data_IF_697010848945
#
_entry.id   IF_697010848945
#
_cell.length_a   1.000
_cell.length_b   1.000
_cell.length_c   1.000
_cell.angle_alpha   90.00
_cell.angle_beta   90.00
_cell.angle_gamma   90.00
#
_symmetry.space_group_name_H-M   'P 1'
#
loop_
_entity.id
_entity.type
_entity.pdbx_description
1 polymer ?
#
# COMPACT_ATOMS: atom_id res chain seq x y z
N UNK A 1 25.34 22.83 27.06
CA UNK A 1 25.11 21.99 26.02
C UNK A 1 24.35 22.61 25.15
N UNK A 2 25.29 23.13 23.83
CA UNK A 2 24.61 23.08 22.83
C UNK A 2 23.33 21.64 21.92
N UNK A 3 21.89 21.84 22.03
CA UNK A 3 21.06 20.93 21.25
C UNK A 3 21.29 21.30 20.24
N UNK A 4 21.95 20.44 19.31
CA UNK A 4 22.13 20.45 17.79
C UNK A 4 20.77 19.69 17.53
N UNK A 5 19.68 20.99 17.11
CA UNK A 5 18.40 20.37 16.02
C UNK A 5 19.15 19.79 14.72
N UNK A 6 19.42 18.65 14.52
CA UNK A 6 19.27 18.09 12.85
C UNK A 6 18.20 18.38 12.66
N UNK A 7 17.78 19.88 12.06
CA UNK A 7 17.04 20.13 10.98
C UNK A 7 17.50 19.06 9.54
N UNK A 8 16.51 17.82 9.92
CA UNK A 8 16.72 17.05 8.83
C UNK A 8 16.14 17.87 7.28
N UNK A 9 16.96 18.43 6.74
CA UNK A 9 16.63 19.06 5.51
C UNK A 9 15.57 18.16 4.80
N UNK A 10 14.74 18.16 4.94
CA UNK A 10 13.63 17.47 3.97
C UNK A 10 13.95 17.83 2.45
N UNK A 11 14.21 16.77 1.57
CA UNK A 11 13.81 16.70 0.24
C UNK A 11 12.60 16.87 0.15
N UNK A 12 11.64 18.14 -0.04
CA UNK A 12 10.51 18.43 -0.25
C UNK A 12 10.38 17.52 -1.57
N UNK A 13 10.21 16.59 -1.82
CA UNK A 13 9.74 16.25 -3.31
C UNK A 13 8.97 17.16 -3.61
N UNK A 14 8.91 17.95 -4.38
CA UNK A 14 8.37 18.66 -5.49
C UNK A 14 7.05 17.67 -6.09
N UNK A 15 6.06 17.59 -5.53
CA UNK A 15 5.36 16.01 -5.83
C UNK A 15 4.60 16.94 -7.12
N UNK A 16 5.05 17.66 -8.15
CA UNK A 16 4.43 18.50 -8.85
C UNK A 16 3.63 17.42 -10.12
N UNK A 17 4.05 16.45 -10.24
CA UNK A 17 4.33 15.81 -11.18
C UNK A 17 3.91 14.11 -10.85
N UNK A 18 4.11 13.68 -9.87
CA UNK A 18 3.92 12.14 -9.29
C UNK A 18 2.39 11.89 -9.38
N UNK A 19 2.16 11.09 -9.71
CA UNK A 19 0.84 10.77 -9.46
C UNK A 19 0.07 9.46 -8.41
N UNK A 20 1.30 8.44 -8.53
CA UNK A 20 1.30 7.63 -7.72
C UNK A 20 2.55 6.91 -7.48
N UNK A 21 2.72 6.00 -6.65
CA UNK A 21 4.00 5.13 -6.37
C UNK A 21 3.47 3.36 -5.66
N UNK A 22 4.58 3.01 -6.74
CA UNK A 22 4.64 1.59 -6.32
C UNK A 22 5.35 1.09 -5.20
N UNK A 23 5.04 0.62 -3.91
CA UNK A 23 6.10 -0.41 -2.86
C UNK A 23 6.11 -1.30 -3.37
N UNK A 24 7.63 -1.63 -3.70
CA UNK A 24 7.73 -2.98 -3.69
C UNK A 24 8.26 -3.86 -2.24
N UNK A 25 7.41 -4.73 -2.10
CA UNK A 25 7.80 -5.27 -0.44
C UNK A 25 8.48 -7.14 -0.91
N UNK A 26 9.94 -7.41 -0.51
CA UNK A 26 10.09 -8.58 -0.38
C UNK A 26 10.31 -9.07 1.05
N UNK A 27 10.28 -10.15 1.61
CA UNK A 27 11.03 -10.99 2.57
C UNK A 27 11.85 -10.34 3.30
N UNK A 28 12.05 -10.20 4.03
CA UNK A 28 13.53 -9.67 4.92
C UNK A 28 14.06 -10.96 5.92
N UNK A 29 13.29 -12.21 5.41
CA UNK A 29 13.99 -13.25 6.02
C UNK A 29 15.41 -13.73 5.91
N UNK A 30 16.35 -13.05 5.96
CA UNK A 30 17.55 -12.35 5.83
C UNK A 30 17.78 -11.29 6.56
N UNK A 31 18.81 -11.14 7.61
CA UNK A 31 20.03 -9.75 7.72
C UNK A 31 20.32 -9.35 6.82
N UNK A 32 21.38 -10.04 5.88
CA UNK A 32 22.16 -9.50 4.75
C UNK A 32 21.70 -9.83 3.60
N UNK A 33 22.13 -9.64 2.51
CA UNK A 33 21.74 -9.69 0.98
C UNK A 33 22.37 -9.20 0.21
N UNK A 34 22.20 -9.33 -1.41
CA UNK A 34 21.90 -8.62 -2.65
C UNK A 34 20.80 -8.61 -3.11
N UNK A 35 20.56 -6.79 -3.04
CA UNK A 35 19.59 -6.57 -3.78
C UNK A 35 19.56 -6.26 -5.19
N UNK A 36 18.78 -6.74 -5.90
CA UNK A 36 19.26 -6.42 -7.73
C UNK A 36 17.58 -5.92 -7.84
N UNK A 37 17.96 -5.04 -8.63
CA UNK A 37 16.71 -4.13 -9.39
C UNK A 37 17.11 -4.05 -10.82
N UNK A 38 15.84 -4.93 -11.39
CA UNK A 38 16.24 -4.89 -13.28
C UNK A 38 15.20 -3.82 -13.63
N UNK A 39 15.88 -2.90 -14.55
CA UNK A 39 14.95 -2.09 -15.26
C UNK A 39 14.41 -3.18 -16.58
N UNK A 40 12.92 -2.45 -16.70
CA UNK A 40 12.30 -3.58 -17.44
C UNK A 40 11.86 -2.96 -19.56
N UNK A 41 12.71 -1.09 -18.57
CA UNK A 41 12.17 -0.94 -19.73
C UNK A 41 13.57 -0.18 -20.57
N UNK A 42 13.70 0.40 -21.93
CA UNK A 42 14.69 0.85 -22.62
C UNK A 42 15.56 2.32 -22.28
N UNK A 43 14.74 2.99 -21.01
CA UNK A 43 15.21 4.30 -20.76
C UNK A 43 15.41 4.10 -19.38
N UNK A 44 16.67 5.10 -19.39
CA UNK A 44 17.26 5.19 -17.56
C UNK A 44 16.00 5.79 -16.55
N UNK A 45 15.97 4.86 -15.25
CA UNK A 45 14.77 4.90 -14.19
C UNK A 45 15.04 5.47 -13.18
N UNK A 46 14.27 5.92 -12.69
CA UNK A 46 14.99 6.66 -11.02
C UNK A 46 14.06 5.63 -10.04
N UNK A 47 14.47 5.31 -8.63
CA UNK A 47 13.86 4.22 -7.98
C UNK A 47 14.22 5.27 -6.68
N UNK A 48 13.50 4.55 -5.24
CA UNK A 48 13.76 5.33 -4.31
C UNK A 48 13.93 3.74 -3.26
N UNK A 49 15.26 3.53 -2.59
CA UNK A 49 15.51 2.64 -1.31
C UNK A 49 14.86 3.86 -0.16
N UNK A 50 13.76 3.19 0.31
CA UNK A 50 13.20 3.62 1.07
C UNK A 50 13.69 2.69 2.65
N UNK A 51 14.43 3.57 3.86
CA UNK A 51 14.47 2.44 5.17
C UNK A 51 14.05 2.87 5.82
N UNK A 52 13.22 1.78 6.93
CA UNK A 52 12.47 2.15 8.48
C UNK A 52 12.81 1.57 9.62
N UNK A 53 12.83 2.65 10.76
CA UNK A 53 12.80 1.70 11.61
C UNK A 53 11.98 2.36 12.84
N UNK A 54 10.78 2.30 13.70
CA UNK A 54 9.43 2.29 13.02
C UNK A 54 8.89 3.31 11.95
N UNK A 55 10.15 4.35 12.04
CA UNK A 55 9.47 5.35 10.88
C UNK A 55 10.31 5.67 9.72
N UNK A 56 9.78 6.09 8.72
CA UNK A 56 11.06 6.29 7.69
C UNK A 56 12.50 6.94 7.91
N UNK A 57 13.20 6.87 8.10
CA UNK A 57 14.96 7.16 8.67
C UNK A 57 15.22 7.74 7.19
N UNK A 58 15.37 7.32 6.35
CA UNK A 58 16.33 7.43 4.83
C UNK A 58 15.27 7.37 3.65
N UNK A 59 15.11 7.96 2.41
CA UNK A 59 15.04 7.93 1.23
C UNK A 59 16.27 8.11 0.33
N UNK A 60 16.96 7.08 -0.34
CA UNK A 60 18.06 7.15 -0.83
C UNK A 60 17.48 7.04 -2.50
N UNK A 61 17.64 7.75 -3.53
CA UNK A 61 17.56 7.60 -4.97
C UNK A 61 18.56 7.24 -5.60
N UNK A 62 17.96 5.86 -6.27
CA UNK A 62 18.95 5.36 -7.28
C UNK A 62 18.34 5.21 -8.92
N UNK A 63 19.37 5.50 -9.86
CA UNK A 63 19.59 6.05 -10.59
C UNK A 63 19.85 4.08 -11.91
N UNK A 64 18.67 3.78 -11.96
CA UNK A 64 19.25 2.54 -13.05
C UNK A 64 19.17 2.41 -14.22
N UNK A 65 20.30 1.88 -14.93
CA UNK A 65 20.55 2.06 -16.88
C UNK A 65 19.40 1.70 -17.44
N UNK A 66 18.48 2.18 -18.64
CA UNK A 66 18.37 1.42 -19.51
C UNK A 66 18.58 0.07 -19.43
N UNK A 67 17.30 -0.86 -19.62
CA UNK A 67 17.61 -2.61 -19.77
C UNK A 67 18.44 -2.70 -18.85
N UNK A 68 19.03 -3.03 -18.06
CA UNK A 68 19.75 -2.74 -17.10
C UNK A 68 19.78 -3.55 -15.62
N UNK A 69 20.27 -3.92 -14.85
CA UNK A 69 20.54 -4.44 -13.45
C UNK A 69 21.19 -3.66 -12.44
N UNK A 70 20.75 -2.96 -11.78
CA UNK A 70 21.43 -2.58 -10.55
C UNK A 70 21.86 -3.79 -9.37
N UNK A 71 22.67 -3.52 -8.49
CA UNK A 71 22.89 -4.40 -7.61
C UNK A 71 23.41 -3.49 -6.39
N UNK A 72 22.84 -3.92 -4.80
CA UNK A 72 23.56 -3.13 -3.92
C UNK A 72 23.25 -4.49 -2.59
N UNK A 73 24.40 -4.11 -2.16
CA UNK A 73 23.73 -5.27 -0.91
C UNK A 73 23.83 -4.37 0.31
N UNK A 74 22.41 -5.24 1.16
CA UNK A 74 21.69 -4.75 2.33
C UNK A 74 21.89 -5.09 3.03
N UNK A 75 22.00 -4.59 4.57
CA UNK A 75 21.64 -5.14 5.83
C UNK A 75 21.26 -4.59 6.83
N UNK A 76 20.69 -5.15 7.69
CA UNK A 76 19.25 -4.66 8.64
C UNK A 76 20.47 -4.94 9.91
N UNK A 77 20.69 -3.58 10.86
CA UNK A 77 21.07 -3.36 12.13
C UNK A 77 19.97 -4.09 13.26
N UNK A 78 18.53 -4.49 13.12
CA UNK A 78 17.61 -4.78 13.42
C UNK A 78 16.60 -5.74 13.34
N UNK A 79 16.24 -6.48 13.97
CA UNK A 79 14.61 -6.97 13.69
C UNK A 79 13.90 -6.07 13.14
N UNK A 80 13.53 -4.77 13.77
CA UNK A 80 12.73 -3.66 13.07
C UNK A 80 12.72 -2.63 11.70
N UNK A 81 14.62 -2.94 11.48
CA UNK A 81 14.70 -2.09 10.13
C UNK A 81 14.28 -3.11 9.10
N UNK A 82 13.97 -2.33 8.08
CA UNK A 82 13.43 -2.34 7.16
C UNK A 82 13.45 -1.73 5.59
N UNK A 83 14.19 -2.44 4.55
CA UNK A 83 13.50 -1.79 3.40
C UNK A 83 12.51 -2.44 2.22
N UNK A 84 12.28 -0.93 1.42
CA UNK A 84 11.59 -1.18 0.42
C UNK A 84 12.08 0.07 -0.64
N UNK A 85 11.43 -0.91 -1.57
CA UNK A 85 12.01 0.22 -3.30
C UNK A 85 10.39 1.14 -3.74
N UNK A 86 10.74 2.00 -3.72
CA UNK A 86 9.31 3.29 -3.86
C UNK A 86 10.02 3.47 -5.67
N UNK A 87 8.64 3.01 -6.23
CA UNK A 87 8.99 3.17 -7.79
C UNK A 87 7.56 4.31 -8.15
N UNK A 88 7.86 5.16 -9.13
CA UNK A 88 7.18 6.03 -9.73
C UNK A 88 6.95 6.22 -11.09
N UNK A 89 7.50 5.02 -11.85
CA UNK A 89 7.76 4.89 -13.31
C UNK A 89 6.28 4.30 -13.65
N UNK A 90 5.43 3.08 -12.69
CA UNK A 90 4.49 1.90 -12.79
C UNK A 90 5.00 1.17 -12.51
N UNK A 91 3.97 -0.07 -12.96
CA UNK A 91 3.94 -1.15 -12.24
C UNK A 91 4.82 -2.32 -12.75
N UNK A 92 5.16 -2.43 -14.17
CA UNK A 92 5.54 -3.14 -15.06
C UNK A 92 6.97 -2.48 -14.97
N UNK A 93 7.58 -1.43 -14.58
CA UNK A 93 8.57 -0.66 -15.13
C UNK A 93 10.26 -1.61 -14.68
N UNK A 94 10.23 -2.07 -12.92
CA UNK A 94 10.82 -2.83 -12.65
C UNK A 94 10.74 -4.28 -12.22
N UNK A 95 11.78 -4.85 -12.15
CA UNK A 95 11.44 -6.43 -11.67
C UNK A 95 12.48 -5.99 -10.08
N UNK A 96 11.93 -6.65 -8.61
CA UNK A 96 12.85 -5.98 -7.99
C UNK A 96 13.11 -7.58 -7.06
N UNK A 97 14.21 -8.01 -6.87
CA UNK A 97 14.79 -9.80 -6.08
C UNK A 97 15.82 -9.60 -4.61
N UNK A 98 15.60 -10.09 -3.77
CA UNK A 98 16.55 -10.11 -2.63
C UNK A 98 17.04 -11.29 -2.67
N UNK A 99 18.52 -11.61 -2.56
CA UNK A 99 19.07 -12.41 -2.60
C UNK A 99 19.98 -13.22 -1.13
N UNK A 100 19.59 -14.06 -0.41
CA UNK A 100 20.94 -14.61 0.51
C UNK A 100 21.10 -15.61 0.52
N UNK A 101 22.31 -16.39 0.52
CA UNK A 101 22.59 -17.48 0.22
C UNK A 101 22.29 -18.37 -0.73
N UNK A 102 21.65 -19.07 -1.25
CA UNK A 102 20.89 -20.14 -2.02
C UNK A 102 19.41 -19.51 -2.48
N UNK A 103 18.52 -18.72 -1.72
CA UNK A 103 17.37 -18.28 -1.81
C UNK A 103 17.09 -16.59 -2.21
N UNK A 104 16.33 -16.69 -2.96
CA UNK A 104 15.49 -15.87 -4.07
C UNK A 104 14.25 -15.28 -3.58
N UNK A 105 14.30 -13.90 -2.73
CA UNK A 105 13.24 -13.76 -2.65
C UNK A 105 12.20 -12.49 -3.55
N UNK A 106 11.15 -12.43 -4.41
CA UNK A 106 11.25 -11.69 -5.02
C UNK A 106 10.29 -10.58 -4.78
N UNK A 107 10.10 -9.36 -4.79
CA UNK A 107 9.12 -8.39 -4.26
C UNK A 107 7.73 -8.48 -5.53
N UNK A 108 6.64 -7.70 -4.56
CA UNK A 108 5.30 -7.33 -4.80
C UNK A 108 4.98 -6.35 -4.46
N UNK A 109 3.84 -5.50 -4.68
CA UNK A 109 3.07 -4.15 -4.55
C UNK A 109 2.46 -4.43 -3.53
N UNK A 110 1.37 -5.70 -3.27
CA UNK A 110 0.24 -5.90 -2.31
C UNK A 110 0.57 -5.91 -1.20
N UNK A 111 -0.18 -4.62 -0.32
CA UNK A 111 -0.49 -4.47 0.57
C UNK A 111 -1.61 -4.53 1.40
N UNK A 112 -2.49 -5.36 1.22
CA UNK A 112 -3.76 -5.69 2.33
C UNK A 112 -4.58 -6.32 1.12
N UNK A 113 -5.67 -6.14 0.80
CA UNK A 113 -6.69 -7.66 0.45
C UNK A 113 -6.67 -9.19 1.14
N UNK A 114 -7.60 -9.55 0.34
CA UNK A 114 -7.48 -10.91 0.86
C UNK A 114 -6.41 -11.98 -0.66
N UNK A 115 -5.20 -11.90 -0.21
CA UNK A 115 -4.14 -12.74 -0.81
C UNK A 115 -4.20 -14.42 -0.58
N UNK A 116 -4.08 -15.12 -1.64
CA UNK A 116 -5.04 -16.39 -1.49
C UNK A 116 -3.35 -17.34 -2.11
N UNK A 117 -2.66 -17.86 -1.55
CA UNK A 117 -1.62 -18.76 -1.71
C UNK A 117 -1.69 -20.14 -1.88
N UNK A 118 -1.54 -20.98 -3.05
CA UNK A 118 -1.85 -22.15 -3.65
C UNK A 118 -0.21 -23.14 -2.66
N UNK A 119 -0.92 -23.94 -2.45
CA UNK A 119 0.29 -24.82 -1.77
C UNK A 119 1.56 -25.12 -2.96
N UNK A 120 2.81 -25.27 -2.39
CA UNK A 120 4.00 -25.01 -3.61
C UNK A 120 4.26 -26.83 -3.57
N UNK A 121 4.61 -26.99 -4.85
CA UNK A 121 5.26 -28.12 -5.07
C UNK A 121 6.37 -27.95 -4.04
N UNK A 122 7.26 -27.08 -3.91
CA UNK A 122 8.47 -27.19 -3.33
C UNK A 122 8.03 -27.32 -1.67
N UNK A 123 8.65 -27.80 -0.78
CA UNK A 123 8.97 -27.23 0.46
C UNK A 123 8.50 -26.41 0.85
N UNK A 124 7.21 -26.00 1.06
CA UNK A 124 6.73 -24.54 1.52
C UNK A 124 6.49 -24.96 3.35
N UNK A 125 6.95 -23.87 4.16
CA UNK A 125 7.20 -24.37 5.31
C UNK A 125 6.28 -23.26 6.31
N UNK A 126 6.59 -21.82 5.61
CA UNK A 126 6.06 -20.59 5.88
C UNK A 126 5.22 -19.50 5.18
N UNK A 127 4.30 -18.81 5.74
CA UNK A 127 4.31 -17.33 5.00
C UNK A 127 4.89 -16.19 6.14
N UNK A 128 5.56 -15.76 5.45
CA UNK A 128 6.09 -14.34 6.00
C UNK A 128 4.80 -13.33 5.72
N UNK A 129 4.70 -12.90 7.04
CA UNK A 129 3.94 -11.46 7.51
C UNK A 129 4.29 -10.75 8.38
N UNK A 130 3.98 -9.09 7.51
CA UNK A 130 4.14 -8.30 8.43
C UNK A 130 3.20 -7.23 8.33
N UNK A 131 2.94 -6.61 9.35
CA UNK A 131 1.93 -5.82 9.16
C UNK A 131 2.53 -4.00 8.74
N UNK A 132 1.59 -3.26 7.97
CA UNK A 132 2.11 -2.62 7.52
C UNK A 132 1.53 -1.22 8.71
N UNK A 133 0.55 -1.58 9.00
CA UNK A 133 -0.44 -0.27 9.85
C UNK A 133 0.27 -0.08 11.51
N UNK A 134 -0.04 1.53 11.55
CA UNK A 134 1.03 1.56 12.68
C UNK A 134 0.65 1.50 14.12
N UNK A 135 -0.92 0.61 14.30
CA UNK A 135 -0.91 0.27 15.30
C UNK A 135 -1.37 -1.28 15.38
N UNK A 136 -1.87 -2.68 16.49
CA UNK A 136 -1.65 -3.69 15.97
C UNK A 136 -2.95 -4.15 15.04
N UNK A 137 -2.36 -5.30 14.45
CA UNK A 137 -2.90 -5.95 13.28
C UNK A 137 -3.52 -7.36 13.88
N UNK A 138 -4.88 -7.48 13.29
CA UNK A 138 -4.89 -9.06 13.50
C UNK A 138 -5.12 -9.90 12.00
N UNK A 139 -4.09 -10.44 11.81
CA UNK A 139 -4.12 -10.84 10.58
C UNK A 139 -4.51 -12.55 10.87
N UNK A 140 -5.93 -13.19 9.79
CA UNK A 140 -6.47 -14.07 9.71
C UNK A 140 -5.53 -14.93 8.47
N UNK A 141 -5.20 -16.27 8.91
CA UNK A 141 -4.66 -17.59 8.10
C UNK A 141 -5.72 -18.78 8.14
N UNK A 142 -6.03 -18.37 7.12
CA UNK A 142 -7.21 -19.37 6.45
C UNK A 142 -7.02 -20.45 5.73
N UNK A 143 -6.74 -21.97 6.17
CA UNK A 143 -7.03 -22.81 5.29
C UNK A 143 -7.76 -23.40 4.37
N UNK A 144 -7.65 -23.61 3.32
CA UNK A 144 -8.75 -23.93 2.09
C UNK A 144 -8.10 -25.10 1.20
N UNK A 145 -9.28 -25.63 0.93
CA UNK A 145 -9.55 -26.88 -0.12
C UNK A 145 -9.17 -26.46 -1.59
N UNK A 146 -9.11 -27.71 -2.20
CA UNK A 146 -9.42 -27.47 -3.90
C UNK A 146 -10.74 -26.30 -4.78
N UNK A 147 -11.32 -26.33 -3.63
CA UNK A 147 -12.83 -25.68 -3.90
C UNK A 147 -13.05 -24.63 -3.19
N UNK A 148 -11.79 -23.99 -2.80
CA UNK A 148 -11.83 -23.01 -1.73
C UNK A 148 -12.70 -22.35 -0.44
N UNK A 149 -13.28 -23.86 -0.03
CA UNK A 149 -14.08 -24.39 1.09
C UNK A 149 -13.03 -23.96 2.51
N UNK A 150 -13.16 -23.58 3.60
CA UNK A 150 -12.66 -23.19 4.84
C UNK A 150 -12.36 -24.61 5.47
N UNK A 151 -11.36 -25.05 5.32
CA UNK A 151 -10.98 -26.33 6.47
C UNK A 151 -10.79 -25.94 7.56
N UNK A 152 -9.63 -24.92 8.36
CA UNK A 152 -9.90 -24.21 9.37
C UNK A 152 -8.91 -22.83 9.27
N UNK A 153 -8.99 -22.15 10.27
CA UNK A 153 -8.03 -20.69 10.66
C UNK A 153 -7.21 -20.75 11.96
N UNK A 154 -6.28 -19.92 11.75
CA UNK A 154 -5.97 -19.13 12.90
C UNK A 154 -5.76 -17.80 12.98
N UNK A 155 -5.55 -16.92 14.01
CA UNK A 155 -5.30 -15.44 13.73
C UNK A 155 -4.08 -14.99 14.54
N UNK A 156 -2.67 -14.15 13.91
CA UNK A 156 -2.04 -13.49 14.74
C UNK A 156 -2.40 -12.14 15.10
N UNK A 157 -2.26 -11.70 15.90
CA UNK A 157 -1.66 -9.83 15.95
C UNK A 157 -0.18 -9.96 15.87
N UNK A 158 -0.01 -8.91 14.99
CA UNK A 158 0.97 -8.13 14.71
C UNK A 158 1.34 -6.90 15.41
N UNK A 159 2.00 -6.59 16.23
CA UNK A 159 2.17 -5.07 16.65
C UNK A 159 2.67 -4.31 15.66
N UNK A 160 2.67 -2.75 15.62
CA UNK A 160 2.91 -2.13 14.86
C UNK A 160 4.66 -2.26 14.17
N UNK A 161 4.31 -3.03 12.87
CA UNK A 161 5.49 -2.48 12.17
C UNK A 161 6.06 -4.20 12.12
N UNK A 162 5.48 -5.12 13.02
CA UNK A 162 5.93 -6.27 13.14
C UNK A 162 6.07 -6.94 11.99
N UNK A 163 6.64 -8.41 12.45
CA UNK A 163 7.11 -9.09 10.83
C UNK A 163 6.75 -10.53 11.94
N UNK A 164 6.37 -11.48 11.48
CA UNK A 164 6.06 -12.82 11.82
C UNK A 164 6.21 -14.16 10.75
N UNK A 165 7.37 -15.16 10.61
CA UNK A 165 6.96 -16.20 9.76
C UNK A 165 6.29 -17.31 10.44
N UNK A 166 4.94 -17.18 10.08
CA UNK A 166 3.78 -18.22 10.52
C UNK A 166 4.25 -19.75 9.84
N UNK A 167 4.44 -20.48 10.51
CA UNK A 167 4.64 -21.97 10.38
C UNK A 167 3.47 -22.63 9.63
N UNK A 168 3.41 -23.22 8.56
CA UNK A 168 2.30 -23.69 8.00
C UNK A 168 2.48 -25.40 8.96
N UNK A 169 1.02 -25.46 9.26
CA UNK A 169 0.88 -26.79 10.73
C UNK A 169 0.67 -28.12 9.01
N UNK A 170 1.88 -29.28 9.63
CA UNK A 170 1.61 -29.90 8.40
C UNK A 170 0.33 -30.65 8.69
N UNK A 171 -0.10 -31.09 9.97
CA UNK A 171 -1.09 -31.80 10.10
C UNK A 171 -2.70 -31.43 9.33
N UNK A 172 -2.59 -31.05 8.44
CA UNK A 172 -3.62 -30.23 7.66
C UNK A 172 -3.62 -30.66 6.19
N UNK A 173 -3.01 -31.43 6.12
CA UNK A 173 -2.70 -32.46 4.75
C UNK A 173 -3.52 -32.03 3.43
N UNK A 174 -4.62 -31.89 3.42
CA UNK A 174 -5.65 -31.99 2.68
C UNK A 174 -6.04 -30.39 1.97
N UNK A 175 -5.22 -29.17 2.60
CA UNK A 175 -5.18 -28.18 2.43
C UNK A 175 -4.33 -28.05 1.00
N UNK A 176 -5.17 -26.98 -0.01
CA UNK A 176 -4.95 -26.58 -1.78
C UNK A 176 -4.44 -24.98 -1.42
N UNK A 177 -4.57 -24.14 -0.53
CA UNK A 177 -4.64 -22.87 -0.61
C UNK A 177 -4.17 -22.24 0.76
N UNK A 178 -3.71 -21.28 1.25
CA UNK A 178 -3.69 -20.28 2.33
C UNK A 178 -4.21 -18.83 2.00
N UNK A 179 -5.40 -19.08 2.41
CA UNK A 179 -5.81 -17.00 2.90
C UNK A 179 -5.60 -16.56 3.37
N UNK A 180 -4.96 -15.17 3.41
CA UNK A 180 -4.23 -14.06 4.28
C UNK A 180 -5.20 -13.24 4.28
N UNK A 181 -5.79 -12.43 5.13
CA UNK A 181 -6.64 -11.51 5.39
C UNK A 181 -6.08 -10.72 6.59
N UNK A 182 -6.51 -9.12 6.78
CA UNK A 182 -6.88 -8.59 8.05
C UNK A 182 -7.48 -7.21 7.65
N UNK A 183 -8.03 -6.53 8.68
CA UNK A 183 -8.30 -5.15 8.85
C UNK A 183 -8.07 -4.17 7.90
N UNK A 184 -6.85 -4.31 8.31
CA UNK A 184 -5.55 -3.33 7.94
C UNK A 184 -4.49 -3.65 7.52
N UNK A 185 -3.30 -2.73 6.90
CA UNK A 185 -2.51 -2.80 5.46
C UNK A 185 -1.70 -4.13 6.04
N UNK A 186 -1.38 -4.83 5.48
CA UNK A 186 -0.48 -5.84 5.90
C UNK A 186 0.59 -6.29 4.46
N UNK A 187 2.13 -7.00 4.38
CA UNK A 187 2.46 -7.70 3.05
C UNK A 187 2.46 -9.14 3.71
N UNK A 188 2.58 -9.94 2.53
CA UNK A 188 2.66 -11.36 2.80
C UNK A 188 3.41 -12.05 1.72
N UNK A 189 4.24 -13.06 2.48
CA UNK A 189 4.67 -13.95 0.76
C UNK A 189 4.87 -15.05 1.51
N UNK A 190 4.94 -16.20 0.68
CA UNK A 190 4.98 -17.62 0.83
C UNK A 190 6.44 -18.29 0.51
N UNK A 191 6.99 -18.30 1.90
CA UNK A 191 8.22 -19.00 1.86
C UNK A 191 8.66 -20.48 1.43
N UNK A 192 9.56 -20.71 0.57
CA UNK A 192 9.72 -21.99 0.23
C UNK A 192 11.43 -22.22 0.56
N UNK A 193 11.88 -23.74 -0.11
CA UNK A 193 13.43 -23.67 0.18
C UNK A 193 13.75 -23.04 -0.46
N UNK A 194 13.59 -22.68 -1.94
CA UNK A 194 14.54 -21.62 -2.91
C UNK A 194 14.39 -19.80 -2.87
N UNK A 195 13.32 -19.91 -1.69
CA UNK A 195 13.37 -18.55 -1.58
C UNK A 195 11.70 -17.89 -1.24
N UNK A 196 10.98 -17.26 -1.91
CA UNK A 196 8.96 -16.57 -1.83
C UNK A 196 8.93 -16.58 -2.94
N UNK A 197 7.47 -16.82 -2.95
CA UNK A 197 6.92 -16.62 -4.16
C UNK A 197 5.61 -15.53 -3.84
N UNK A 198 5.15 -14.96 -5.10
CA UNK A 198 3.74 -13.88 -4.61
C UNK A 198 2.32 -14.71 -4.75
N UNK A 199 1.51 -14.19 -3.78
CA UNK A 199 -0.17 -14.71 -3.91
C UNK A 199 -0.34 -15.06 -5.91
N UNK A 200 -1.12 -16.68 -5.44
CA UNK A 200 -1.88 -16.96 -6.81
C UNK A 200 -3.30 -16.11 -7.23
N UNK A 201 -4.24 -15.51 -6.04
CA UNK A 201 -5.07 -14.93 -6.54
C UNK A 201 -5.34 -13.71 -5.33
N UNK A 202 -5.26 -12.89 -6.04
CA UNK A 202 -5.33 -11.67 -4.81
C UNK A 202 -7.16 -11.05 -5.04
N UNK A 203 -7.67 -10.92 -4.07
CA UNK A 203 -9.07 -10.37 -4.00
C UNK A 203 -9.09 -9.09 -3.23
N UNK A 204 -10.06 -7.97 -3.43
CA UNK A 204 -10.70 -7.06 -2.67
C UNK A 204 -11.30 -7.49 -1.20
N UNK A 205 -10.88 -6.79 -0.27
CA UNK A 205 -10.78 -6.55 1.24
C UNK A 205 -12.32 -6.36 1.17
N UNK A 206 -13.31 -7.17 1.32
CA UNK A 206 -15.03 -6.69 1.96
C UNK A 206 -15.07 -5.65 3.32
N UNK A 207 -15.69 -5.41 3.10
CA UNK A 207 -16.35 -3.85 4.19
C UNK A 207 -17.51 -3.69 4.62
N UNK A 208 -18.24 -3.36 5.66
CA UNK A 208 -19.41 -2.40 5.84
C UNK A 208 -19.66 -1.23 5.65
N UNK A 209 -20.29 -1.01 4.92
CA UNK A 209 -20.19 0.49 4.91
C UNK A 209 -22.03 1.33 4.93
N UNK A 210 -21.87 2.26 4.91
CA UNK A 210 -23.09 3.37 5.09
C UNK A 210 -23.82 3.58 4.15
N UNK A 211 -24.97 2.62 4.09
CA UNK A 211 -25.81 3.19 2.92
C UNK A 211 -26.44 5.05 2.59
N UNK A 212 -26.22 5.45 3.66
CA UNK A 212 -27.43 6.66 3.52
C UNK A 212 -26.08 7.46 3.04
N UNK A 213 -24.76 7.20 3.02
CA UNK A 213 -23.80 8.46 2.51
C UNK A 213 -23.18 7.86 1.10
N UNK A 214 -23.21 9.14 0.65
CA UNK A 214 -22.65 9.25 -1.26
C UNK A 214 -20.94 9.04 -0.80
N UNK A 215 -20.62 8.07 -1.90
CA UNK A 215 -19.03 7.68 -1.97
C UNK A 215 -18.41 8.36 -3.60
N UNK A 216 -17.43 8.52 -3.48
CA UNK A 216 -17.04 9.22 -4.29
C UNK A 216 -15.20 9.10 -4.27
N UNK A 217 -14.71 8.78 -5.73
CA UNK A 217 -13.87 8.18 -5.94
C UNK A 217 -12.54 9.39 -6.40
N UNK A 218 -11.87 9.72 -5.48
CA UNK A 218 -10.75 10.75 -5.73
C UNK A 218 -9.32 10.29 -6.40
N UNK A 219 -8.86 10.63 -7.95
CA UNK A 219 -7.90 10.19 -7.85
C UNK A 219 -6.89 11.50 -9.29
N UNK A 220 -5.68 10.79 -9.24
CA UNK A 220 -5.06 12.14 -10.18
C UNK A 220 -5.78 13.01 -11.51
N UNK A 221 -6.00 13.57 -12.15
CA UNK A 221 -6.16 14.23 -13.04
C UNK A 221 -5.90 13.37 -14.27
N UNK A 222 -4.39 12.49 -14.43
CA UNK A 222 -4.33 11.89 -15.44
C UNK A 222 -4.71 10.18 -15.59
N UNK A 223 -5.46 10.25 -14.52
CA UNK A 223 -6.07 8.71 -14.31
C UNK A 223 -4.99 7.34 -13.59
N UNK A 224 -3.99 7.90 -13.76
CA UNK A 224 -2.60 7.12 -13.70
C UNK A 224 -1.98 7.20 -12.84
N UNK A 225 -2.16 6.11 -11.56
CA UNK A 225 -1.81 6.08 -10.16
C UNK A 225 -2.35 6.25 -8.74
N UNK A 226 -1.94 6.44 -8.19
CA UNK A 226 -2.69 5.96 -6.56
C UNK A 226 -3.92 6.90 -6.07
N UNK A 227 -5.54 6.12 -5.96
CA UNK A 227 -6.33 6.73 -5.65
C UNK A 227 -6.71 6.58 -4.18
N UNK A 228 -8.17 7.29 -4.14
CA UNK A 228 -8.80 7.43 -2.52
C UNK A 228 -10.08 7.54 -2.68
N UNK A 229 -10.89 6.70 -1.50
CA UNK A 229 -12.48 6.98 -1.53
C UNK A 229 -12.62 8.29 -0.02
N UNK A 230 -13.44 8.95 -0.71
CA UNK A 230 -14.46 9.84 0.08
C UNK A 230 -16.17 9.47 0.86
N UNK A 231 -16.38 10.12 1.32
CA UNK A 231 -17.34 9.96 2.24
C UNK A 231 -17.97 10.64 2.39
N UNK A 232 -19.32 11.54 1.97
CA UNK A 232 -20.30 12.23 2.63
C UNK A 232 -21.52 12.35 2.74
N UNK A 233 -22.28 12.48 3.70
CA UNK A 233 -23.86 12.87 4.09
C UNK A 233 -24.36 14.51 3.48
N UNK A 234 -23.40 15.35 3.18
CA UNK A 234 -23.83 16.67 2.80
C UNK A 234 -24.28 16.58 1.78
N UNK A 235 -25.67 17.45 1.41
CA UNK A 235 -26.41 17.63 0.01
C UNK A 235 -25.60 18.53 -0.92
N UNK A 236 -24.75 19.34 -0.11
CA UNK A 236 -24.07 20.97 -0.74
C UNK A 236 -22.75 19.58 -1.27
N UNK A 237 -21.60 19.20 -0.56
CA UNK A 237 -21.11 18.69 -1.15
C UNK A 237 -21.22 17.13 -2.05
N UNK A 238 -22.29 16.80 -2.17
CA UNK A 238 -22.90 15.55 -3.00
C UNK A 238 -22.59 16.38 -4.06
N UNK A 239 -23.46 17.76 -4.35
CA UNK A 239 -23.93 18.34 -5.44
C UNK A 239 -23.02 18.72 -6.06
N UNK A 240 -21.54 19.84 -5.11
CA UNK A 240 -20.73 20.05 -5.82
C UNK A 240 -19.41 18.88 -6.62
N UNK A 241 -19.32 17.75 -5.65
CA UNK A 241 -18.66 16.46 -5.96
C UNK A 241 -19.11 16.09 -7.40
N UNK A 242 -20.58 15.89 -7.79
CA UNK A 242 -21.30 15.56 -8.84
C UNK A 242 -21.12 16.37 -10.35
N UNK A 243 -20.91 17.74 -9.82
CA UNK A 243 -20.59 18.62 -10.70
C UNK A 243 -19.27 18.69 -11.22
N UNK A 244 -18.09 18.60 -10.76
CA UNK A 244 -16.93 18.17 -10.84
C UNK A 244 -16.81 16.50 -12.07
N UNK A 245 -17.88 15.51 -11.48
CA UNK A 245 -17.73 14.50 -12.51
C UNK A 245 -18.21 14.96 -13.60
N UNK A 246 -19.42 15.84 -13.71
CA UNK A 246 -19.77 15.87 -14.85
C UNK A 246 -19.17 17.58 -15.97
N UNK A 247 -18.70 18.43 -14.98
CA UNK A 247 -17.53 18.80 -15.50
C UNK A 247 -15.76 18.60 -15.64
N UNK A 248 -15.26 17.94 -16.86
CA UNK A 248 -14.16 17.56 -16.73
C UNK A 248 -13.10 18.78 -16.47
N UNK A 249 -13.33 20.20 -17.30
CA UNK A 249 -12.59 21.34 -17.29
C UNK A 249 -12.75 21.94 -15.86
N UNK A 250 -13.63 21.64 -14.83
CA UNK A 250 -13.70 22.25 -13.18
C UNK A 250 -12.30 22.07 -12.55
N UNK A 251 -11.88 23.13 -12.36
CA UNK A 251 -10.22 22.75 -11.64
C UNK A 251 -10.40 22.85 -10.31
N UNK A 252 -11.16 22.58 -9.74
CA UNK A 252 -11.36 22.13 -7.96
C UNK A 252 -10.12 21.38 -7.05
N UNK A 253 -9.53 21.89 -6.18
CA UNK A 253 -9.22 20.92 -5.45
C UNK A 253 -9.55 20.47 -4.17
N UNK A 254 -10.57 19.32 -3.93
CA UNK A 254 -10.90 19.26 -2.97
C UNK A 254 -9.97 18.83 -1.46
N UNK A 255 -10.59 19.51 -0.58
CA UNK A 255 -10.27 20.16 1.11
C UNK A 255 -10.76 19.35 1.64
N UNK A 256 -10.39 18.81 2.34
CA UNK A 256 -10.45 17.29 3.90
C UNK A 256 -9.68 17.26 4.56
N UNK A 257 -10.05 17.30 5.55
CA UNK A 257 -9.87 16.53 7.41
C UNK A 257 -9.75 15.18 7.19
N UNK A 258 -8.50 14.50 7.78
CA UNK A 258 -7.96 13.04 7.87
C UNK A 258 -8.36 13.01 9.15
N UNK A 259 -8.13 11.35 9.15
CA UNK A 259 -8.26 10.55 11.08
C UNK A 259 -7.05 9.35 10.58
N UNK A 260 -6.87 8.80 11.53
CA UNK A 260 -6.25 7.92 11.47
C UNK A 260 -7.09 6.58 11.33
N UNK A 261 -6.82 5.43 10.61
CA UNK A 261 -7.49 4.46 10.34
C UNK A 261 -8.27 4.75 8.69
N UNK A 262 -8.40 3.75 8.01
CA UNK A 262 -9.37 3.82 6.80
C UNK A 262 -10.71 4.20 6.59
N UNK A 263 -11.07 3.83 7.61
CA UNK A 263 -12.79 4.22 8.31
C UNK A 263 -13.38 2.94 7.52
N UNK A 264 -12.95 1.83 6.74
CA UNK A 264 -13.36 0.83 6.56
C UNK A 264 -13.88 1.22 5.44
N UNK A 265 -13.66 2.32 4.21
CA UNK A 265 -14.25 2.49 2.87
C UNK A 265 -12.74 3.13 2.09
N UNK A 266 -11.65 3.79 2.64
CA UNK A 266 -11.01 4.41 2.36
C UNK A 266 -9.50 3.33 1.69
N UNK A 267 -9.82 3.42 0.05
CA UNK A 267 -9.30 2.22 -0.53
C UNK A 267 -8.78 2.78 -1.95
N UNK A 268 -7.63 2.31 -1.92
CA UNK A 268 -6.91 2.58 -3.65
C UNK A 268 -7.57 1.65 -4.42
N UNK A 269 -8.20 2.33 -5.30
CA UNK A 269 -9.45 1.80 -6.70
C UNK A 269 -8.14 1.81 -7.79
N UNK A 270 -6.97 2.05 -7.82
CA UNK A 270 -5.80 1.65 -8.85
C UNK A 270 -5.23 0.76 -8.71
N UNK A 271 -5.36 -0.11 -7.70
CA UNK A 271 -4.20 -1.42 -7.31
C UNK A 271 -5.80 -2.54 -7.50
N UNK A 272 -4.86 -3.67 -7.67
CA UNK A 272 -5.71 -4.90 -7.77
C UNK A 272 -6.21 -5.30 -6.52
N UNK A 273 -5.81 -5.57 -5.47
CA UNK A 273 -5.92 -5.41 -3.98
C UNK A 273 -7.23 -4.87 -3.21
N UNK A 274 -7.00 -3.56 -3.98
CA UNK A 274 -8.05 -2.76 -3.85
C UNK A 274 -7.65 -2.31 -2.25
N UNK A 275 -6.48 -1.94 -1.44
CA UNK A 275 -6.05 -2.28 0.03
C UNK A 275 -6.49 -0.75 0.59
N UNK A 276 -6.81 -1.01 1.63
CA UNK A 276 -7.42 0.18 2.27
C UNK A 276 -6.23 0.65 2.92
N UNK A 277 -6.52 2.70 3.15
CA UNK A 277 -5.57 3.23 3.79
C UNK A 277 -5.40 2.76 4.66
N UNK A 278 -4.51 3.35 6.04
CA UNK A 278 -4.39 3.26 6.93
C UNK A 278 -5.24 4.90 7.95
N UNK A 279 -4.82 5.62 6.48
CA UNK A 279 -6.31 7.02 7.20
C UNK A 279 -7.51 7.13 6.31
N UNK A 280 -7.89 8.14 6.80
CA UNK A 280 -9.39 8.44 6.12
C UNK A 280 -9.48 9.44 6.24
N UNK A 281 -10.73 9.95 4.80
CA UNK A 281 -11.30 11.81 5.11
C UNK A 281 -12.46 11.86 6.22
N UNK A 282 -11.80 12.48 7.48
CA UNK A 282 -13.35 12.78 8.62
C UNK A 282 -14.54 13.89 8.07
N UNK A 283 -14.06 14.47 7.04
CA UNK A 283 -14.85 15.54 6.82
C UNK A 283 -14.53 16.23 5.47
N UNK A 284 -15.37 16.50 4.23
CA UNK A 284 -14.85 17.07 3.19
C UNK A 284 -15.30 18.67 3.70
N UNK A 285 -14.14 19.58 3.70
CA UNK A 285 -14.22 21.11 3.86
C UNK A 285 -14.81 22.02 2.83
N UNK A 286 -14.28 21.83 1.81
CA UNK A 286 -14.62 22.83 0.02
C UNK A 286 -14.27 21.93 -0.40
N UNK A 287 -14.11 22.32 -1.69
CA UNK A 287 -13.87 22.74 -3.09
C UNK A 287 -13.27 23.89 -3.54
N UNK A 288 -11.83 24.09 -3.62
CA UNK A 288 -11.90 25.30 -3.78
C UNK A 288 -10.04 25.73 -4.94
N UNK A 289 -10.15 26.81 -5.57
CA UNK A 289 -9.13 26.93 -6.79
C UNK A 289 -7.54 26.81 -6.38
N UNK A 290 -7.34 27.34 -5.21
CA UNK A 290 -5.98 27.13 -4.64
C UNK A 290 -5.87 26.64 -3.54
N UNK A 291 -4.39 25.85 -3.46
CA UNK A 291 -4.47 25.18 -2.04
C UNK A 291 -2.85 25.62 -1.58
N UNK A 292 -2.54 25.50 0.29
CA UNK A 292 -1.24 25.18 0.63
C UNK A 292 -0.40 24.10 0.24
N UNK A 293 0.72 24.30 -0.50
CA UNK A 293 1.89 23.25 -0.46
C UNK A 293 1.82 22.31 0.75
N UNK A 294 1.29 23.20 2.22
CA UNK A 294 1.52 22.12 3.15
C UNK A 294 0.55 21.02 3.38
N UNK A 295 -0.88 21.23 2.89
CA UNK A 295 -1.64 19.50 2.87
C UNK A 295 -1.93 19.26 0.95
N UNK A 296 -0.74 19.76 0.05
CA UNK A 296 -0.82 18.88 -0.97
C UNK A 296 0.21 17.67 -1.03
N UNK A 297 0.20 16.78 -2.04
CA UNK A 297 0.76 15.18 -1.53
C UNK A 297 -0.16 14.35 -2.56
N UNK A 298 0.38 13.00 -2.14
CA UNK A 298 -0.14 11.97 -2.70
C UNK A 298 -0.77 11.15 -1.68
N UNK A 299 -1.48 10.11 -1.97
CA UNK A 299 -2.28 9.07 -0.89
C UNK A 299 -0.82 8.52 -0.15
N UNK A 300 -0.02 7.87 -0.92
CA UNK A 300 1.09 7.04 -0.39
C UNK A 300 2.31 8.11 0.55
N UNK A 301 2.08 9.20 0.13
CA UNK A 301 2.78 10.08 0.91
C UNK A 301 2.54 10.42 2.61
N UNK A 302 0.49 10.09 2.86
CA UNK A 302 -0.21 10.25 4.18
C UNK A 302 0.04 8.74 4.65
N UNK A 303 0.18 7.70 3.62
CA UNK A 303 0.50 6.76 4.76
C UNK A 303 1.49 6.56 5.14
N UNK A 304 2.83 7.15 4.41
CA UNK A 304 4.22 6.67 4.93
C UNK A 304 4.32 7.35 6.30
N UNK A 305 3.58 8.59 6.35
CA UNK A 305 3.76 9.32 7.72
C UNK A 305 2.21 9.51 8.18
N UNK A 306 1.31 8.59 8.41
CA UNK A 306 -0.11 8.84 9.16
C UNK A 306 0.17 9.81 9.85
N UNK A 307 0.87 9.16 11.24
CA UNK A 307 1.25 9.80 12.20
C UNK A 307 1.57 11.31 12.35
N UNK A 308 1.94 11.68 11.73
CA UNK A 308 2.27 13.07 11.34
C UNK A 308 1.46 13.56 11.02
N UNK A 309 1.48 13.46 9.39
CA UNK A 309 0.18 13.89 8.61
C UNK A 309 -1.23 14.07 9.12
N UNK A 310 -1.53 13.46 10.19
CA UNK A 310 -3.07 13.76 10.72
C UNK A 310 -2.60 14.47 11.44
N UNK A 311 -1.20 15.11 12.28
CA UNK A 311 -0.95 16.06 13.36
C UNK A 311 -1.22 17.06 12.34
N UNK A 312 -0.32 17.46 11.29
CA UNK A 312 0.26 18.37 10.77
C UNK A 312 0.79 17.65 9.39
N UNK A 313 0.02 18.09 8.07
CA UNK A 313 -1.01 19.82 8.06
C UNK A 313 -2.47 19.27 8.82
N UNK A 314 -3.02 17.87 9.40
CA UNK A 314 -4.15 17.35 9.62
C UNK A 314 -5.46 17.65 8.71
N UNK A 315 -5.11 17.87 7.00
CA UNK A 315 -5.68 18.01 6.13
C UNK A 315 -5.02 17.66 4.92
N UNK A 316 -5.64 17.43 3.44
CA UNK A 316 -5.03 17.00 2.42
C UNK A 316 -5.79 18.37 1.61
N UNK A 317 -5.27 18.26 0.37
CA UNK A 317 -5.93 19.21 -0.78
C UNK A 317 -4.76 18.85 -2.30
N UNK A 318 -4.67 17.82 -2.30
CA UNK A 318 -3.78 16.99 -3.20
C UNK A 318 -4.32 17.85 -4.62
N UNK A 319 -3.09 19.13 -5.16
CA UNK A 319 -3.61 19.62 -6.48
C UNK A 319 -3.47 19.00 -7.52
N UNK A 320 -3.45 17.80 -7.82
CA UNK A 320 -3.59 16.57 -8.87
C UNK A 320 -4.57 16.08 -9.00
N UNK A 321 -5.27 15.93 -8.04
CA UNK A 321 -6.41 15.19 -7.59
C UNK A 321 -7.57 15.97 -7.93
N UNK A 322 -8.97 15.05 -8.07
CA UNK A 322 -10.47 15.59 -8.46
C UNK A 322 -11.39 14.42 -8.06
N UNK A 323 -12.44 14.83 -7.94
CA UNK A 323 -13.58 13.69 -7.81
C UNK A 323 -13.53 12.67 -9.45
N UNK A 324 -13.24 11.79 -9.24
CA UNK A 324 -13.56 11.15 -10.71
C UNK A 324 -14.62 10.23 -10.97
N UNK A 325 -15.80 9.69 -9.97
CA UNK A 325 -16.74 9.12 -10.06
C UNK A 325 -17.19 8.73 -8.61
N UNK A 326 -18.71 8.74 -8.54
CA UNK A 326 -19.41 8.21 -7.51
C UNK A 326 -19.70 6.91 -7.30
N UNK A 327 -19.29 6.28 -6.47
CA UNK A 327 -19.42 4.81 -6.68
C UNK A 327 -20.94 5.00 -5.45
N UNK A 328 -21.43 3.18 -5.99
CA UNK A 328 -22.46 2.59 -4.58
C UNK A 328 -21.52 2.18 -3.83
N UNK A 329 -22.82 2.33 -2.49
CA UNK A 329 -22.10 1.25 -1.56
C UNK A 329 -21.90 -0.09 -1.80
N UNK A 330 -22.43 -0.57 -3.02
CA UNK A 330 -22.47 -2.15 -2.80
C UNK A 330 -21.10 -2.36 -3.50
N UNK A 331 -20.10 -1.01 -4.93
CA UNK A 331 -19.16 -1.02 -5.31
C UNK A 331 -18.14 -1.37 -3.82
N UNK A 332 -18.36 -0.50 -3.18
CA UNK A 332 -17.14 0.22 -1.91
C UNK A 332 -17.42 -0.78 -0.96
N UNK A 333 -18.89 -1.71 -0.50
CA UNK A 333 -18.63 -2.77 0.49
C UNK A 333 -17.99 -4.01 -0.73
N UNK A 334 -18.12 -4.66 -1.61
CA UNK A 334 -17.04 -5.01 -2.46
C UNK A 334 -15.77 -4.91 -2.48
N UNK A 335 -15.68 -3.69 -2.56
CA UNK A 335 -14.56 -3.05 -3.54
C UNK A 335 -13.91 -3.73 -4.95
N UNK A 336 -15.32 -3.93 -5.67
CA UNK A 336 -15.91 -4.50 -7.24
C UNK A 336 -16.10 -3.35 -8.09
N UNK A 337 -16.00 -2.80 -8.87
CA UNK A 337 -16.36 -2.24 -9.70
C UNK A 337 -17.80 -2.86 -10.40
N UNK A 338 -19.09 -2.57 -10.34
CA UNK A 338 -19.97 -2.70 -10.99
C UNK A 338 -19.84 -2.49 -12.47
N UNK A 339 -20.05 -3.35 -13.38
CA UNK A 339 -19.73 -2.72 -15.17
C UNK A 339 -21.05 -2.28 -15.43
#
# INVERSE_FOLDING_TARGET
>A
MKTHQFIILLPLMLLTSISGAEILRWPQACNAGELQITNLKDVGLRVWLQKFQPTLISETEINIKPSGIHKLYLKTSSSRERFNIMNLNGSDAIAVQFMCSTKVYRAHSFEGGNLTYRKSDLPQSQIWLQNLYTGNNLITVEYQNRRFEKIASSSITLAALGQYSYKVPLQFENWAYVKISAKQRFAAHNLTSVGSDGPFMVNPQASNVDVKASYFVVAPRSQVGDSYTVKTTSPEMIQLARDQIANPSLEKILFAKIQKNGGGFNRNWSKLEKSFWSWSVSEITNFADVGSTACNGVPQAVEDRVDTWVKNPGQICFWNYRILKEISADEVASGIPIQ
#
